data_IF_547618775708
#
_entry.id   IF_547618775708
#
_cell.length_a   1.000
_cell.length_b   1.000
_cell.length_c   1.000
_cell.angle_alpha   90.00
_cell.angle_beta   90.00
_cell.angle_gamma   90.00
#
_symmetry.space_group_name_H-M   'P 1'
#
loop_
_entity.id
_entity.type
_entity.pdbx_description
1 polymer ?
#
# COMPACT_ATOMS: atom_id res chain seq x y z
N UNK A 1 13.15 5.57 -6.68
CA UNK A 1 12.02 6.25 -7.00
C UNK A 1 12.23 7.55 -6.26
N UNK A 2 11.48 8.82 -6.61
CA UNK A 2 11.18 9.93 -5.57
C UNK A 2 9.56 10.29 -5.74
N UNK A 3 9.28 10.08 -5.17
CA UNK A 3 7.70 10.00 -4.19
C UNK A 3 6.85 11.31 -3.55
N UNK A 4 6.06 11.86 -4.22
CA UNK A 4 5.38 12.87 -3.55
C UNK A 4 4.23 12.36 -3.39
N UNK A 5 3.02 13.24 -3.03
CA UNK A 5 2.08 13.36 -2.33
C UNK A 5 1.15 14.73 -3.23
N UNK A 6 -0.27 14.43 -2.44
CA UNK A 6 -1.10 13.58 -1.99
C UNK A 6 -1.47 12.61 -2.78
N UNK A 7 -1.41 11.24 -2.22
CA UNK A 7 -1.49 9.82 -2.64
C UNK A 7 -2.02 8.95 -2.11
N UNK A 8 -3.40 8.43 -1.73
CA UNK A 8 -3.73 7.55 -0.73
C UNK A 8 -4.54 6.52 -1.47
N UNK A 9 -4.31 4.86 -1.24
CA UNK A 9 -5.00 4.03 -1.85
C UNK A 9 -5.37 2.98 -0.72
N UNK A 10 -6.42 1.96 -1.14
CA UNK A 10 -6.57 0.76 -0.38
C UNK A 10 -6.03 -0.27 -0.41
N UNK A 11 -5.11 -0.92 -1.25
CA UNK A 11 -4.15 -1.59 -2.19
C UNK A 11 -3.22 -1.59 -0.96
N UNK A 12 -2.70 -3.46 -0.28
CA UNK A 12 -1.43 -3.35 0.39
C UNK A 12 -0.88 -4.38 -1.10
N UNK A 13 0.43 -4.08 -1.15
CA UNK A 13 1.53 -4.26 -2.00
C UNK A 13 2.28 -5.67 -1.02
N UNK A 14 2.28 -6.61 -1.81
CA UNK A 14 3.04 -7.27 -1.07
C UNK A 14 4.38 -7.58 -2.23
N UNK A 15 5.45 -7.41 -1.64
CA UNK A 15 6.84 -7.15 -2.69
C UNK A 15 7.66 -8.47 -2.00
N UNK A 16 8.00 -9.57 -2.36
CA UNK A 16 9.19 -10.34 -1.85
C UNK A 16 10.10 -10.27 -1.25
N UNK A 17 10.66 -9.24 -2.01
CA UNK A 17 11.69 -8.32 -1.17
C UNK A 17 12.04 -7.00 -0.98
N UNK A 18 13.24 -6.98 0.17
CA UNK A 18 13.04 -5.40 1.15
C UNK A 18 12.62 -4.02 0.22
N UNK A 19 11.89 -3.40 1.19
CA UNK A 19 11.56 -1.89 0.69
C UNK A 19 12.70 -0.89 1.82
N UNK A 20 13.12 0.03 0.92
CA UNK A 20 13.86 1.06 2.01
C UNK A 20 13.21 2.25 1.64
N UNK A 21 12.89 3.10 2.47
CA UNK A 21 12.20 4.51 2.47
C UNK A 21 12.79 5.39 3.06
N UNK A 22 12.75 6.69 3.01
CA UNK A 22 13.46 7.63 3.15
C UNK A 22 12.79 8.75 3.21
N UNK A 23 12.06 9.76 4.23
CA UNK A 23 11.60 10.70 3.69
C UNK A 23 12.24 12.27 4.07
N UNK A 24 12.56 13.02 2.73
CA UNK A 24 13.10 13.41 2.45
C UNK A 24 12.71 15.29 3.18
N UNK A 25 11.31 15.40 2.71
CA UNK A 25 10.32 16.55 3.13
C UNK A 25 8.86 16.08 3.62
N UNK A 26 8.71 16.35 4.90
CA UNK A 26 7.13 15.81 5.26
C UNK A 26 7.52 14.42 5.98
N UNK A 27 6.31 14.25 6.50
CA UNK A 27 5.88 12.86 7.20
C UNK A 27 5.09 12.07 6.11
N UNK A 28 5.58 10.79 5.76
CA UNK A 28 4.04 9.77 5.53
C UNK A 28 3.96 8.72 6.86
N UNK A 29 2.94 7.69 6.11
CA UNK A 29 2.18 6.66 7.19
C UNK A 29 2.14 5.59 5.82
N UNK A 30 2.97 4.63 6.34
CA UNK A 30 3.21 3.53 5.55
C UNK A 30 1.85 2.53 6.43
N UNK A 31 1.13 1.92 6.05
CA UNK A 31 0.24 0.81 6.76
C UNK A 31 0.89 -0.67 6.89
N UNK A 32 1.12 -0.90 7.48
CA UNK A 32 1.19 -2.62 7.28
C UNK A 32 0.49 -3.87 8.09
N UNK A 33 0.57 -4.74 7.29
CA UNK A 33 -0.28 -6.07 8.34
C UNK A 33 1.02 -6.74 8.77
N UNK A 34 1.81 -6.85 10.23
CA UNK A 34 2.13 -7.75 10.85
C UNK A 34 1.77 -8.47 11.81
N UNK A 35 2.41 -9.26 11.43
CA UNK A 35 1.42 -11.73 12.15
C UNK A 35 0.04 -10.89 12.29
N UNK A 36 -0.62 -10.41 11.20
CA UNK A 36 -1.83 -10.71 10.85
C UNK A 36 -2.83 -8.96 11.65
N UNK A 37 -2.12 -8.38 12.40
CA UNK A 37 -2.03 -7.20 12.98
C UNK A 37 -2.06 -5.88 12.10
N UNK A 38 -3.14 -5.15 11.86
CA UNK A 38 -3.05 -3.57 11.35
C UNK A 38 -2.39 -2.74 12.03
N UNK A 39 -0.87 -2.40 11.10
CA UNK A 39 -0.18 -1.25 12.26
C UNK A 39 0.00 0.35 11.46
N UNK A 40 -0.23 1.36 11.89
CA UNK A 40 0.37 2.31 11.16
C UNK A 40 1.54 2.95 11.87
N UNK A 41 2.83 3.18 10.48
CA UNK A 41 3.98 3.93 10.77
C UNK A 41 4.01 4.76 10.29
N UNK A 42 4.55 5.80 11.44
CA UNK A 42 4.98 7.30 10.97
C UNK A 42 6.43 7.54 10.60
N UNK A 43 6.60 7.34 9.17
CA UNK A 43 8.06 7.55 8.86
C UNK A 43 7.79 9.03 8.77
N UNK A 44 8.55 10.13 9.70
CA UNK A 44 8.98 11.67 9.60
C UNK A 44 9.70 12.07 9.06
N UNK A 45 9.64 13.17 8.60
CA UNK A 45 10.97 13.69 7.89
C UNK A 45 12.30 13.56 8.66
N UNK A 46 13.46 13.43 7.29
CA UNK A 46 14.53 12.96 8.04
C UNK A 46 14.75 11.29 8.20
N UNK A 47 13.78 10.15 8.61
CA UNK A 47 13.50 9.15 8.97
C UNK A 47 13.59 8.44 7.77
N UNK A 48 14.44 7.10 8.11
CA UNK A 48 14.86 6.43 7.16
C UNK A 48 14.25 4.80 8.00
N UNK A 49 13.45 3.59 6.70
CA UNK A 49 12.95 2.79 7.32
C UNK A 49 13.42 1.85 5.92
N UNK A 50 13.77 0.26 6.95
CA UNK A 50 13.49 -0.77 5.94
C UNK A 50 12.65 -1.68 6.34
N UNK A 51 11.54 -1.86 5.17
CA UNK A 51 10.52 -2.73 5.31
C UNK A 51 11.21 -4.09 4.96
N UNK A 52 10.80 -5.14 6.01
CA UNK A 52 11.10 -6.81 5.22
C UNK A 52 10.19 -6.44 4.28
N UNK A 53 10.87 -8.01 3.17
CA UNK A 53 10.09 -8.76 2.37
C UNK A 53 8.63 -9.35 2.83
N UNK A 54 8.29 -9.30 2.23
CA UNK A 54 6.80 -10.29 2.16
C UNK A 54 5.51 -9.19 2.92
N UNK A 55 6.10 -8.46 3.43
CA UNK A 55 5.26 -8.03 4.60
C UNK A 55 4.21 -6.84 3.30
N UNK A 56 2.67 -7.28 3.83
CA UNK A 56 1.70 -6.38 2.90
C UNK A 56 1.79 -4.73 3.90
N UNK A 57 2.01 -4.29 2.41
CA UNK A 57 2.08 -2.76 3.05
C UNK A 57 1.25 -1.95 2.01
N UNK A 58 0.81 -0.66 2.91
CA UNK A 58 0.13 0.35 1.99
C UNK A 58 0.43 1.69 2.12
N UNK A 59 1.41 2.14 0.92
CA UNK A 59 1.86 3.81 1.26
C UNK A 59 1.09 5.20 1.25
N UNK A 60 0.64 5.60 2.11
CA UNK A 60 -0.04 6.95 2.36
C UNK A 60 0.70 7.84 2.28
N UNK A 61 0.38 9.07 1.17
CA UNK A 61 1.35 10.32 0.87
C UNK A 61 0.82 11.30 1.21
N UNK A 62 0.92 12.64 2.08
CA UNK A 62 0.45 14.22 2.15
C UNK A 62 0.80 14.78 1.24
N UNK A 63 -0.03 15.91 1.29
CA UNK A 63 0.46 16.81 0.14
C UNK A 63 1.44 17.31 0.20
N UNK A 64 2.48 18.13 -0.68
CA UNK A 64 4.05 18.88 -0.47
C UNK A 64 5.16 17.99 0.59
N UNK A 65 4.95 16.70 0.50
CA UNK A 65 6.03 15.65 1.13
C UNK A 65 6.31 15.29 -0.09
N UNK A 66 7.70 14.77 0.13
CA UNK A 66 8.83 14.16 -1.09
C UNK A 66 9.70 13.10 -0.53
N UNK A 67 9.53 12.12 -1.11
CA UNK A 67 10.40 10.71 -0.05
C UNK A 67 11.19 10.08 -1.03
N UNK A 68 11.80 9.17 -1.12
CA UNK A 68 12.60 8.63 -1.67
C UNK A 68 12.28 7.06 -1.31
N UNK A 69 12.26 6.49 -2.85
CA UNK A 69 12.03 4.89 -2.23
C UNK A 69 12.80 3.88 -3.00
N UNK A 70 14.11 3.27 -2.40
CA UNK A 70 14.60 1.78 -2.78
C UNK A 70 13.90 0.68 -2.94
N UNK A 71 13.88 0.26 -4.03
CA UNK A 71 13.43 -1.47 -3.86
C UNK A 71 14.19 -2.22 -4.65
N UNK A 72 14.95 -3.20 -4.87
CA UNK A 72 15.95 -4.41 -5.91
C UNK A 72 15.09 -4.72 -6.68
N UNK A 73 15.62 -4.44 -7.96
CA UNK A 73 15.19 -5.80 -8.71
C UNK A 73 14.37 -7.19 -8.40
N UNK A 74 13.90 -7.59 -9.06
CA UNK A 74 12.78 -8.61 -8.81
C UNK A 74 13.58 -9.89 -9.31
N UNK A 75 13.85 -10.71 -8.15
CA UNK A 75 14.62 -12.27 -8.73
C UNK A 75 13.60 -12.85 -10.03
N UNK A 76 14.09 -13.47 -10.60
CA UNK A 76 13.46 -13.79 -12.06
C UNK A 76 11.73 -14.68 -11.79
N UNK A 77 12.48 -15.51 -10.36
CA UNK A 77 10.77 -16.47 -10.15
C UNK A 77 10.05 -15.54 -8.85
N UNK A 78 10.02 -14.45 -9.24
CA UNK A 78 9.63 -14.08 -7.73
C UNK A 78 8.57 -13.06 -8.47
N UNK A 79 7.62 -13.11 -7.24
CA UNK A 79 6.03 -12.45 -7.53
C UNK A 79 6.04 -11.54 -6.73
N UNK A 80 4.61 -10.47 -7.25
CA UNK A 80 4.38 -9.35 -6.18
C UNK A 80 3.17 -9.69 -6.24
N UNK A 81 2.31 -8.89 -5.01
CA UNK A 81 0.72 -9.22 -5.39
C UNK A 81 0.25 -8.00 -4.59
N UNK A 82 -1.06 -7.75 -4.67
CA UNK A 82 -1.79 -6.68 -4.55
C UNK A 82 -3.06 -7.21 -3.67
N UNK A 83 -3.06 -6.54 -2.61
CA UNK A 83 -4.02 -7.48 -1.44
C UNK A 83 -4.99 -5.89 -1.47
N UNK A 84 -6.50 -6.75 -0.92
CA UNK A 84 -7.14 -5.75 -0.52
C UNK A 84 -7.90 -6.32 0.97
N UNK A 85 -8.09 -6.10 1.67
CA UNK A 85 -8.62 -6.05 3.09
C UNK A 85 -9.84 -5.76 3.38
N UNK A 86 -10.43 -6.16 3.90
CA UNK A 86 -12.09 -5.50 4.34
C UNK A 86 -12.09 -4.72 5.47
N UNK A 87 -12.35 -3.35 5.66
CA UNK A 87 -12.41 -3.02 6.56
C UNK A 87 -13.25 -2.96 8.10
N UNK A 88 -14.45 -3.77 7.73
CA UNK A 88 -15.15 -4.29 8.61
C UNK A 88 -14.68 -5.63 9.83
N UNK A 89 -14.19 -6.62 9.04
CA UNK A 89 -13.58 -7.36 9.49
C UNK A 89 -12.08 -8.65 9.80
N UNK A 90 -11.05 -7.76 8.36
CA UNK A 90 -10.05 -7.75 8.66
C UNK A 90 -9.56 -8.57 7.15
N UNK A 91 -10.39 -9.35 6.37
CA UNK A 91 -10.88 -10.85 5.82
C UNK A 91 -9.93 -9.84 4.71
N UNK A 92 -9.34 -10.85 3.70
CA UNK A 92 -8.82 -10.85 2.21
C UNK A 92 -10.10 -10.76 1.55
N UNK A 93 -10.43 -9.48 0.88
CA UNK A 93 -11.34 -9.53 -0.10
C UNK A 93 -10.94 -9.78 -1.61
N UNK A 94 -9.80 -9.29 -1.90
CA UNK A 94 -9.31 -10.08 -3.21
C UNK A 94 -7.87 -9.80 -2.99
N UNK A 95 -7.17 -10.63 -4.25
CA UNK A 95 -5.75 -11.12 -4.02
C UNK A 95 -5.27 -10.95 -5.44
N UNK A 96 -4.36 -10.54 -6.63
CA UNK A 96 -4.10 -10.41 -7.68
C UNK A 96 -2.17 -11.13 -7.49
N UNK A 97 -1.83 -11.72 -8.10
CA UNK A 97 -0.23 -11.96 -8.28
C UNK A 97 0.42 -11.58 -9.67
N UNK A 98 1.36 -10.88 -9.88
CA UNK A 98 1.90 -10.15 -11.27
C UNK A 98 3.14 -10.45 -11.14
N UNK A 99 4.46 -10.99 -12.30
CA UNK A 99 5.80 -10.67 -12.42
C UNK A 99 6.28 -9.45 -12.67
N UNK A 100 6.34 -8.46 -11.74
CA UNK A 100 6.65 -7.40 -11.43
C UNK A 100 7.85 -6.91 -12.83
N UNK A 101 7.58 -6.32 -14.49
CA UNK A 101 8.70 -5.75 -15.06
C UNK A 101 8.39 -4.47 -15.20
N UNK A 102 6.99 -3.77 -15.14
CA UNK A 102 6.81 -2.25 -14.31
C UNK A 102 5.99 -2.10 -13.53
N UNK A 103 6.56 -1.32 -12.73
CA UNK A 103 5.53 -1.34 -11.02
C UNK A 103 4.91 -0.36 -11.24
N UNK A 104 4.57 0.66 -11.99
CA UNK A 104 3.84 1.86 -11.87
C UNK A 104 2.55 1.10 -12.69
N UNK A 105 2.97 0.71 -14.01
CA UNK A 105 1.80 0.74 -14.87
C UNK A 105 1.02 -0.96 -14.62
N UNK A 106 1.19 -1.72 -14.08
CA UNK A 106 1.05 -2.75 -13.44
C UNK A 106 0.08 -2.69 -12.40
N UNK A 107 0.98 -1.94 -10.88
CA UNK A 107 -0.35 -1.49 -10.12
C UNK A 107 -1.38 -0.74 -10.39
N UNK A 108 -1.47 -0.03 -11.51
CA UNK A 108 -2.15 0.53 -11.67
C UNK A 108 -3.41 0.37 -12.68
N UNK A 109 -2.91 -0.71 -13.31
CA UNK A 109 -3.92 -1.80 -13.91
C UNK A 109 -4.83 -2.52 -12.87
N UNK A 110 -4.23 -3.15 -12.03
CA UNK A 110 -4.58 -4.15 -11.33
C UNK A 110 -5.86 -3.26 -10.08
N UNK A 111 -5.25 -2.07 -9.83
CA UNK A 111 -5.87 -0.86 -8.46
C UNK A 111 -7.28 -0.57 -9.30
N UNK A 112 -7.09 -0.74 -10.53
CA UNK A 112 -8.47 -0.09 -11.93
C UNK A 112 -9.07 -1.68 -11.96
N UNK A 113 -8.94 -2.25 -12.28
CA UNK A 113 -9.22 -4.10 -12.41
C UNK A 113 -10.01 -4.20 -11.00
N UNK A 114 -9.78 -4.10 -9.63
CA UNK A 114 -10.68 -3.74 -8.96
C UNK A 114 -11.81 -2.88 -8.66
N UNK A 115 -11.49 -1.59 -8.50
CA UNK A 115 -12.42 -0.64 -8.87
C UNK A 115 -13.61 -0.74 -9.50
N UNK A 116 -13.29 -1.74 -11.11
CA UNK A 116 -14.33 -1.59 -11.98
C UNK A 116 -15.55 -2.79 -11.61
N UNK A 117 -15.12 -3.52 -10.34
CA UNK A 117 -15.44 -4.71 -10.24
C UNK A 117 -15.88 -5.18 -9.05
N UNK A 118 -17.42 -5.47 -8.87
CA UNK A 118 -17.82 -5.63 -7.71
C UNK A 118 -18.04 -6.52 -6.80
N UNK A 119 -17.91 -7.80 -7.53
CA UNK A 119 -17.69 -9.06 -7.31
C UNK A 119 -16.61 -9.42 -6.83
N UNK A 120 -15.29 -8.46 -6.84
CA UNK A 120 -13.58 -8.54 -6.12
C UNK A 120 -14.24 -7.50 -5.22
N UNK A 121 -14.71 -6.84 -5.11
CA UNK A 121 -15.05 -6.06 -4.00
C UNK A 121 -15.50 -6.63 -2.77
N UNK A 122 -16.15 -7.65 -3.17
CA UNK A 122 -17.24 -7.75 -2.18
C UNK A 122 -16.72 -8.85 -1.57
N UNK A 123 -16.38 -8.71 0.49
CA UNK A 123 -16.36 -9.64 1.42
C UNK A 123 -16.84 -10.74 1.09
N UNK A 124 -15.91 -11.98 1.25
CA UNK A 124 -16.38 -13.60 0.78
C UNK A 124 -17.14 -13.68 1.95
N UNK A 125 -16.78 -13.11 3.67
CA UNK A 125 -16.96 -13.38 4.49
C UNK A 125 -18.34 -12.83 5.29
N UNK A 126 -18.11 -11.32 4.75
CA UNK A 126 -19.63 -10.48 5.67
C UNK A 126 -20.30 -9.50 4.48
N UNK A 127 -19.71 -10.13 3.41
CA UNK A 127 -20.59 -9.60 2.37
C UNK A 127 -20.80 -7.74 2.12
N UNK A 128 -19.47 -7.24 3.20
CA UNK A 128 -18.93 -5.30 2.68
C UNK A 128 -18.63 -5.50 1.67
N UNK A 129 -19.13 -4.28 0.84
CA UNK A 129 -18.16 -4.04 -0.13
C UNK A 129 -16.86 -3.28 0.23
N UNK A 130 -15.64 -3.50 -0.09
CA UNK A 130 -14.97 -2.79 0.00
C UNK A 130 -14.59 -1.54 -0.98
N UNK A 131 -14.13 -0.81 0.00
CA UNK A 131 -13.73 0.75 -0.88
C UNK A 131 -12.29 0.44 -1.42
N UNK A 132 -12.71 1.33 -2.83
CA UNK A 132 -11.45 1.15 -3.57
C UNK A 132 -10.24 2.61 -3.66
N UNK A 133 -10.86 3.61 -2.84
CA UNK A 133 -9.94 4.64 -2.51
C UNK A 133 -10.71 4.81 -0.81
N UNK A 134 -9.46 5.31 0.13
CA UNK A 134 -10.02 5.69 1.53
C UNK A 134 -10.86 6.66 1.31
N UNK A 135 -11.96 6.33 2.54
CA UNK A 135 -13.59 7.37 2.82
C UNK A 135 -12.09 9.12 3.29
N UNK A 136 -12.93 10.04 2.65
CA UNK A 136 -12.67 11.64 3.36
C UNK A 136 -12.49 11.11 4.17
N UNK A 137 -11.81 12.14 5.07
CA UNK A 137 -11.28 11.92 6.29
C UNK A 137 -10.92 10.63 7.31
N UNK A 138 -11.01 9.74 6.65
CA UNK A 138 -10.59 8.87 7.33
C UNK A 138 -9.33 8.48 8.12
N UNK A 139 -8.26 9.52 6.90
CA UNK A 139 -6.47 8.96 7.42
C UNK A 139 -5.80 10.37 7.96
N UNK A 140 -5.82 10.64 9.30
CA UNK A 140 -5.27 11.84 10.16
C UNK A 140 -3.67 11.90 9.20
N UNK A 141 -3.43 13.47 9.05
CA UNK A 141 -2.32 13.78 8.48
C UNK A 141 -1.18 13.96 9.85
N UNK A 142 -0.19 13.45 9.73
CA UNK A 142 0.76 13.40 10.89
C UNK A 142 1.62 14.74 10.65
N UNK A 143 1.87 15.65 9.55
CA UNK A 143 2.11 16.90 9.48
C UNK A 143 1.35 18.22 9.98
N UNK A 144 0.28 17.90 10.37
CA UNK A 144 -1.14 18.56 11.09
C UNK A 144 -0.62 19.10 12.20
N UNK A 145 0.16 17.81 13.00
CA UNK A 145 0.22 17.82 14.65
C UNK A 145 1.14 18.88 14.78
#
# INVERSE_FOLDING_TARGET
MIVGGPNARTDYHINQTPEWFYQYKGAMMLKVVDEGKFRDIIIREGDMFLLPGNTPHNPVRFANTVGVVLEQRRPKDSLDRMRWYCASCGEVVHEAAFHCTDLGTQIKAAVQDFKGDNDKRTCGKCGTLADWAPKPGSIKDPNLE
#
